data_IF_037382977642
#
_entry.id   IF_037382977642
#
_cell.length_a   1.000
_cell.length_b   1.000
_cell.length_c   1.000
_cell.angle_alpha   90.00
_cell.angle_beta   90.00
_cell.angle_gamma   90.00
#
_symmetry.space_group_name_H-M   'P 1'
#
loop_
_entity.id
_entity.type
_entity.pdbx_description
1 polymer ?
#
# COMPACT_ATOMS: atom_id res chain seq x y z
N UNK A 1 -30.29 -24.50 -0.50
CA UNK A 1 -30.10 -25.62 -1.21
C UNK A 1 -29.39 -26.39 -0.67
N UNK A 2 -29.08 -27.09 -0.07
CA UNK A 2 -28.26 -28.16 -0.10
C UNK A 2 -28.40 -29.77 -0.19
N UNK A 3 -28.20 -29.98 -1.89
CA UNK A 3 -28.35 -31.27 -2.27
C UNK A 3 -28.13 -31.51 -3.78
N UNK A 4 -27.32 -31.44 -4.04
CA UNK A 4 -26.12 -32.28 -5.31
C UNK A 4 -24.91 -32.14 -5.40
N UNK A 5 -24.45 -33.07 -4.31
CA UNK A 5 -22.73 -33.55 -4.56
C UNK A 5 -22.62 -34.28 -4.15
N UNK A 6 -22.88 -35.69 -4.68
CA UNK A 6 -22.54 -37.08 -3.91
C UNK A 6 -22.03 -37.64 -5.67
N UNK A 7 -20.95 -37.03 -6.29
CA UNK A 7 -20.07 -37.96 -6.16
C UNK A 7 -18.33 -38.44 -6.29
N UNK A 8 -18.52 -39.40 -6.19
CA UNK A 8 -17.02 -40.23 -5.73
C UNK A 8 -15.81 -39.65 -5.69
N UNK A 9 -15.38 -39.58 -4.15
CA UNK A 9 -13.96 -38.97 -3.97
C UNK A 9 -12.78 -40.13 -4.86
N UNK A 10 -12.09 -39.35 -5.71
CA UNK A 10 -11.03 -39.67 -6.34
C UNK A 10 -10.20 -39.18 -5.17
N UNK A 11 -8.58 -40.17 -5.35
CA UNK A 11 -7.39 -39.23 -4.46
C UNK A 11 -6.96 -38.54 -5.34
N UNK A 12 -7.10 -36.99 -5.65
CA UNK A 12 -6.41 -36.12 -6.38
C UNK A 12 -5.83 -35.36 -5.43
N UNK A 13 -4.56 -35.47 -5.62
CA UNK A 13 -3.35 -34.07 -4.98
C UNK A 13 -3.77 -32.81 -5.36
N UNK A 14 -3.63 -31.87 -4.43
CA UNK A 14 -4.26 -30.59 -4.56
C UNK A 14 -3.18 -29.95 -5.44
N UNK A 15 -4.71 -29.35 -6.65
CA UNK A 15 -3.71 -29.05 -7.91
C UNK A 15 -3.63 -27.24 -8.11
N UNK A 16 -3.93 -27.13 -6.78
CA UNK A 16 -3.90 -25.47 -5.92
C UNK A 16 -2.66 -25.45 -5.26
N UNK A 17 -1.77 -24.99 -5.48
CA UNK A 17 -0.40 -24.28 -4.46
C UNK A 17 -0.88 -22.91 -4.64
N UNK A 18 -0.96 -22.86 -3.07
CA UNK A 18 -1.34 -21.13 -2.38
C UNK A 18 -0.23 -21.42 -1.15
N UNK A 19 -0.03 -19.98 -1.92
CA UNK A 19 1.04 -19.07 -0.82
C UNK A 19 0.47 -18.56 0.39
N UNK A 20 0.97 -18.91 1.49
CA UNK A 20 1.17 -18.18 2.74
C UNK A 20 1.63 -16.92 2.55
N UNK A 21 0.43 -16.23 3.66
CA UNK A 21 1.02 -14.72 4.08
C UNK A 21 2.03 -14.55 4.81
N UNK A 22 3.36 -13.86 4.18
CA UNK A 22 4.80 -13.56 5.26
C UNK A 22 4.15 -13.37 6.48
N UNK A 23 4.21 -13.72 7.43
CA UNK A 23 4.02 -12.89 8.96
C UNK A 23 5.54 -12.65 9.68
N UNK A 24 5.41 -11.75 9.37
CA UNK A 24 6.60 -11.11 9.86
C UNK A 24 7.21 -11.32 11.29
N UNK A 25 7.82 -12.27 12.11
CA UNK A 25 8.08 -12.21 13.56
C UNK A 25 9.25 -11.30 13.80
N UNK A 26 8.34 -10.17 14.52
CA UNK A 26 9.17 -8.93 14.76
C UNK A 26 9.24 -9.15 16.47
N UNK A 27 9.96 -9.28 17.30
CA UNK A 27 9.85 -9.47 18.73
C UNK A 27 11.07 -8.39 19.14
N UNK A 28 10.46 -7.93 19.65
CA UNK A 28 11.92 -6.29 20.64
C UNK A 28 11.75 -6.34 21.83
N UNK A 29 11.40 -7.32 22.55
CA UNK A 29 11.03 -7.59 24.08
C UNK A 29 12.10 -7.87 24.43
N UNK A 30 13.71 -8.36 23.46
CA UNK A 30 14.25 -8.44 24.65
C UNK A 30 15.27 -7.03 23.93
N UNK A 31 15.32 -6.37 23.52
CA UNK A 31 15.44 -5.03 23.77
C UNK A 31 15.80 -3.93 25.20
N UNK A 32 16.53 -3.71 25.86
CA UNK A 32 16.81 -2.80 26.47
C UNK A 32 16.06 -1.60 26.03
N UNK A 33 15.09 -1.07 26.90
CA UNK A 33 14.49 -0.44 26.97
C UNK A 33 15.13 1.36 27.36
N UNK A 34 15.00 2.72 26.78
CA UNK A 34 15.59 3.44 26.79
C UNK A 34 15.41 4.20 28.49
N UNK A 35 15.82 5.22 28.37
CA UNK A 35 15.54 6.33 29.42
C UNK A 35 14.02 6.64 29.87
N UNK A 36 13.43 6.40 28.94
CA UNK A 36 11.71 6.87 29.65
C UNK A 36 11.40 4.94 29.85
N UNK A 37 12.15 3.91 29.97
CA UNK A 37 11.57 2.54 30.08
C UNK A 37 10.26 2.34 29.54
N UNK A 38 10.11 2.97 28.44
CA UNK A 38 8.99 2.50 27.73
C UNK A 38 9.35 2.28 26.05
N UNK A 39 10.37 3.05 25.18
CA UNK A 39 10.51 2.95 24.41
C UNK A 39 12.38 2.42 24.43
N UNK A 40 12.61 1.80 22.72
CA UNK A 40 13.90 1.42 22.35
C UNK A 40 14.46 2.72 22.04
N UNK A 41 15.88 2.74 22.33
CA UNK A 41 16.34 4.47 22.08
C UNK A 41 17.20 3.73 20.74
N UNK A 42 17.39 4.32 19.48
CA UNK A 42 18.16 4.18 18.28
C UNK A 42 18.40 5.67 18.15
N UNK A 43 19.69 5.59 17.63
CA UNK A 43 20.65 6.61 17.18
C UNK A 43 21.36 6.04 15.49
N UNK A 44 20.60 6.79 14.69
CA UNK A 44 20.74 6.43 12.69
C UNK A 44 22.21 7.13 12.54
N UNK A 45 23.15 6.57 11.89
CA UNK A 45 24.35 7.33 11.44
C UNK A 45 24.20 8.90 10.97
N UNK A 46 24.81 10.14 11.48
CA UNK A 46 24.95 11.07 11.46
C UNK A 46 24.46 11.76 10.09
N UNK A 47 25.34 10.87 9.09
CA UNK A 47 25.49 11.32 7.83
C UNK A 47 24.80 10.95 6.84
N UNK A 48 23.79 9.58 7.10
CA UNK A 48 22.71 9.05 6.66
C UNK A 48 21.65 10.07 6.85
N UNK A 49 21.13 10.59 8.40
CA UNK A 49 20.32 11.56 8.66
C UNK A 49 20.12 12.72 8.06
N UNK A 50 21.62 13.50 8.00
CA UNK A 50 21.61 14.86 7.51
C UNK A 50 21.37 14.64 5.98
N UNK A 51 22.04 14.00 5.07
CA UNK A 51 21.89 13.41 3.56
C UNK A 51 20.53 13.52 3.30
N UNK A 52 19.73 12.54 4.00
CA UNK A 52 18.03 12.13 3.70
C UNK A 52 17.64 13.38 3.65
N UNK A 53 17.96 14.08 4.92
CA UNK A 53 17.03 15.47 5.78
C UNK A 53 17.10 16.57 4.63
N UNK A 54 18.23 16.47 3.82
CA UNK A 54 18.56 17.47 2.71
C UNK A 54 18.03 17.14 1.36
N UNK A 55 17.99 15.98 1.15
CA UNK A 55 17.02 15.18 0.12
C UNK A 55 15.83 15.41 -0.10
N UNK A 56 15.25 14.89 1.21
CA UNK A 56 14.01 15.00 1.44
C UNK A 56 13.54 16.68 1.30
N UNK A 57 13.81 17.72 2.06
CA UNK A 57 13.73 19.25 1.64
C UNK A 57 14.59 19.62 0.47
N UNK A 58 14.84 19.05 -0.27
CA UNK A 58 15.43 19.32 -2.59
C UNK A 58 14.09 19.17 -2.70
N UNK A 59 13.78 17.71 -2.99
CA UNK A 59 12.66 17.11 -3.29
C UNK A 59 11.42 17.78 -3.46
N UNK A 60 10.92 18.62 -1.85
CA UNK A 60 9.93 19.40 -1.18
C UNK A 60 9.67 20.16 -1.98
N UNK A 61 11.23 21.18 -2.14
CA UNK A 61 11.17 22.09 -3.07
C UNK A 61 11.34 22.20 -4.80
N UNK A 62 11.59 21.09 -5.13
CA UNK A 62 11.62 20.53 -6.53
C UNK A 62 10.00 20.41 -7.03
N UNK A 63 9.33 19.45 -5.79
CA UNK A 63 7.79 19.15 -6.65
C UNK A 63 6.62 20.42 -6.43
N UNK A 64 7.32 21.06 -5.33
CA UNK A 64 6.31 22.37 -4.79
C UNK A 64 6.38 23.87 -5.59
N UNK A 65 7.49 23.59 -7.02
CA UNK A 65 7.54 24.46 -7.36
C UNK A 65 6.93 24.75 -8.66
N UNK A 66 6.40 25.63 -9.41
CA UNK A 66 5.30 26.09 -9.86
C UNK A 66 6.24 25.74 -11.53
N UNK A 67 7.21 25.70 -11.87
CA UNK A 67 7.83 25.37 -13.17
C UNK A 67 7.97 23.90 -13.43
N UNK A 68 7.66 22.87 -12.54
CA UNK A 68 7.81 21.71 -13.01
C UNK A 68 6.50 20.75 -12.58
N UNK A 69 6.43 20.33 -13.38
CA UNK A 69 5.26 19.67 -13.61
C UNK A 69 5.05 18.32 -12.64
N UNK A 70 4.07 17.78 -12.32
CA UNK A 70 3.49 17.14 -10.81
C UNK A 70 4.22 15.13 -11.42
N UNK A 71 4.95 15.07 -12.46
CA UNK A 71 5.47 13.81 -12.95
C UNK A 71 6.58 13.94 -13.60
N UNK A 72 7.70 15.23 -13.05
CA UNK A 72 8.76 15.36 -13.41
C UNK A 72 9.69 14.70 -12.57
N UNK A 73 10.69 13.79 -12.78
CA UNK A 73 12.05 13.42 -12.14
C UNK A 73 12.72 13.93 -11.53
N UNK A 74 13.30 13.43 -10.75
CA UNK A 74 14.24 14.46 -9.75
C UNK A 74 14.90 15.05 -10.53
N UNK A 75 15.44 15.98 -10.29
CA UNK A 75 17.06 16.96 -11.23
C UNK A 75 17.96 16.29 -10.91
N UNK A 76 19.03 16.22 -12.11
CA UNK A 76 20.33 15.51 -11.89
C UNK A 76 21.09 15.19 -10.87
N UNK A 77 21.41 16.79 -9.80
CA UNK A 77 22.17 16.94 -8.60
C UNK A 77 21.18 15.89 -7.56
N UNK A 78 19.56 16.04 -7.51
CA UNK A 78 19.39 15.20 -6.76
C UNK A 78 19.22 13.38 -6.71
N UNK A 79 18.95 13.38 -8.03
CA UNK A 79 19.71 11.70 -8.48
C UNK A 79 21.04 11.66 -7.92
N UNK A 80 21.94 11.97 -8.29
CA UNK A 80 23.53 11.51 -7.90
C UNK A 80 23.48 11.70 -5.83
N UNK A 81 22.96 12.13 -5.27
CA UNK A 81 22.24 12.61 -3.63
C UNK A 81 21.44 11.36 -3.60
N UNK A 82 20.88 10.64 -4.44
CA UNK A 82 20.13 9.32 -3.84
C UNK A 82 20.68 8.25 -3.82
N UNK A 83 21.45 8.35 -5.31
CA UNK A 83 22.76 7.25 -5.48
C UNK A 83 23.80 7.43 -4.19
N UNK A 84 24.05 8.59 -3.49
CA UNK A 84 24.72 8.46 -2.41
C UNK A 84 23.84 7.78 -1.19
N UNK A 85 22.45 7.87 -1.23
CA UNK A 85 22.06 7.94 -0.19
C UNK A 85 22.13 6.49 0.24
N UNK A 86 21.61 5.75 -0.88
CA UNK A 86 21.62 3.76 -1.78
C UNK A 86 23.29 3.86 -1.04
N UNK A 87 24.33 4.26 -1.32
CA UNK A 87 25.56 3.61 -0.74
C UNK A 87 25.92 3.53 0.52
N UNK A 88 25.31 5.13 1.47
CA UNK A 88 25.03 5.22 2.64
C UNK A 88 24.54 4.29 3.42
N UNK A 89 23.13 3.54 2.92
CA UNK A 89 21.79 2.71 3.69
C UNK A 89 22.38 1.42 3.25
N UNK A 90 23.55 1.23 2.27
CA UNK A 90 23.78 -0.31 2.17
C UNK A 90 24.61 -0.36 3.05
N UNK A 91 25.82 0.21 3.41
CA UNK A 91 26.87 0.37 3.94
C UNK A 91 26.66 0.09 5.87
N UNK A 92 25.44 0.63 6.09
CA UNK A 92 24.66 0.41 7.88
C UNK A 92 24.17 -0.81 7.74
N UNK A 93 23.28 -0.86 6.82
CA UNK A 93 22.72 -2.54 5.95
C UNK A 93 23.23 -3.61 6.12
N UNK A 94 24.84 -3.62 5.82
CA UNK A 94 25.66 -4.53 5.75
C UNK A 94 26.29 -4.48 7.10
N UNK A 95 26.93 -3.97 8.02
CA UNK A 95 27.45 -3.66 9.04
C UNK A 95 26.60 -4.14 10.04
N UNK A 96 24.88 -3.74 10.16
CA UNK A 96 24.01 -4.00 10.63
C UNK A 96 23.81 -5.78 10.39
N UNK A 97 23.92 -6.67 9.59
CA UNK A 97 23.66 -7.81 9.09
C UNK A 97 24.90 -8.70 9.84
N UNK A 98 26.10 -7.86 10.07
CA UNK A 98 27.44 -8.94 10.36
C UNK A 98 27.09 -9.23 11.73
N UNK A 99 27.06 -7.88 12.51
CA UNK A 99 26.23 -7.38 14.43
C UNK A 99 25.02 -8.74 14.53
N UNK A 100 24.43 -8.19 14.05
CA UNK A 100 23.26 -9.62 13.71
C UNK A 100 23.44 -11.09 13.61
N UNK A 101 24.33 -11.26 12.86
CA UNK A 101 24.50 -12.71 13.03
C UNK A 101 25.63 -12.83 13.80
N UNK A 102 26.61 -12.18 14.60
CA UNK A 102 27.34 -12.42 15.29
C UNK A 102 26.76 -12.79 16.85
N UNK A 103 25.56 -12.04 16.60
CA UNK A 103 24.71 -12.36 18.46
C UNK A 103 23.58 -12.86 17.80
N UNK A 104 23.30 -13.70 16.49
CA UNK A 104 22.36 -14.75 16.26
C UNK A 104 20.63 -13.94 16.77
N UNK A 105 20.60 -12.13 16.11
CA UNK A 105 19.42 -11.68 16.54
C UNK A 105 19.51 -11.11 15.00
N UNK A 106 18.36 -12.31 14.59
CA UNK A 106 17.39 -10.74 13.12
C UNK A 106 16.59 -10.27 13.90
N UNK A 107 16.17 -9.84 14.99
CA UNK A 107 15.24 -8.91 15.26
C UNK A 107 16.16 -7.39 15.17
N UNK A 108 17.77 -7.70 15.45
CA UNK A 108 18.36 -6.17 14.90
C UNK A 108 18.40 -5.73 13.70
N UNK A 109 18.37 -6.28 12.69
CA UNK A 109 17.96 -5.54 11.73
C UNK A 109 16.94 -5.46 11.37
N UNK A 110 15.46 -5.94 11.92
CA UNK A 110 14.31 -5.30 12.03
C UNK A 110 14.03 -3.96 12.44
N UNK A 111 14.95 -3.92 13.96
CA UNK A 111 15.53 -2.59 14.71
C UNK A 111 15.94 -1.60 13.78
N UNK A 112 16.76 -1.33 12.89
CA UNK A 112 17.37 -1.22 11.93
C UNK A 112 16.31 -0.69 11.11
N UNK A 113 15.84 -1.43 10.15
CA UNK A 113 15.05 -1.16 9.33
C UNK A 113 13.67 -0.42 9.86
N UNK A 114 13.04 -0.64 10.83
CA UNK A 114 12.00 -0.28 11.65
C UNK A 114 12.05 1.33 11.99
N UNK A 115 13.84 1.37 12.47
CA UNK A 115 14.10 3.13 12.95
C UNK A 115 14.23 3.95 11.42
N UNK A 116 14.43 3.55 10.19
CA UNK A 116 15.00 4.29 9.03
C UNK A 116 13.92 4.38 8.79
N UNK A 117 12.42 3.73 8.63
CA UNK A 117 10.90 4.17 8.24
C UNK A 117 10.40 4.86 8.93
N UNK A 118 10.62 4.81 10.26
CA UNK A 118 9.95 5.96 11.15
C UNK A 118 11.21 7.46 10.90
N UNK A 119 12.38 7.19 11.03
CA UNK A 119 13.12 8.10 10.16
C UNK A 119 12.63 9.17 8.86
N UNK A 120 12.13 8.34 8.42
CA UNK A 120 11.75 8.66 6.51
C UNK A 120 10.33 9.44 6.89
N UNK A 121 9.73 8.44 7.42
CA UNK A 121 8.01 9.08 7.48
C UNK A 121 8.10 10.54 8.41
N UNK A 122 8.72 10.26 9.56
CA UNK A 122 8.70 11.95 10.58
C UNK A 122 9.50 12.51 9.93
N UNK A 123 10.54 12.50 8.98
CA UNK A 123 11.68 13.36 8.79
C UNK A 123 10.37 14.41 7.35
N UNK A 124 9.99 13.62 5.94
CA UNK A 124 9.00 13.90 5.24
C UNK A 124 8.00 14.81 5.88
N UNK A 125 7.36 14.28 7.08
CA UNK A 125 5.99 14.78 7.64
C UNK A 125 6.43 16.40 8.07
N UNK A 126 7.52 16.55 8.96
CA UNK A 126 8.04 17.67 10.02
C UNK A 126 8.77 18.43 8.95
N UNK A 127 9.49 18.41 7.53
CA UNK A 127 9.93 19.31 6.55
C UNK A 127 8.87 19.69 6.06
N UNK A 128 7.27 19.12 5.78
CA UNK A 128 6.44 19.78 5.06
C UNK A 128 6.06 20.80 5.84
N UNK A 129 6.04 20.07 7.62
CA UNK A 129 4.95 21.28 8.38
C UNK A 129 5.54 22.83 8.31
N UNK A 130 7.36 22.38 8.42
CA UNK A 130 8.18 23.71 8.32
C UNK A 130 7.76 24.05 7.38
N UNK A 131 7.89 23.70 5.93
CA UNK A 131 7.95 24.51 4.80
C UNK A 131 6.52 25.42 4.81
N UNK A 132 5.33 24.56 5.21
CA UNK A 132 3.97 25.59 5.04
C UNK A 132 4.25 26.77 5.92
N UNK A 133 4.93 26.28 7.32
CA UNK A 133 5.44 27.47 8.60
C UNK A 133 5.71 28.54 7.88
N UNK A 134 7.05 28.50 7.21
CA UNK A 134 7.94 29.20 6.84
C UNK A 134 7.46 30.20 5.76
N UNK A 135 6.10 29.28 5.07
CA UNK A 135 5.36 30.21 3.38
C UNK A 135 4.39 30.97 4.11
N UNK A 136 4.21 30.51 5.23
CA UNK A 136 2.99 31.26 6.08
C UNK A 136 3.62 32.69 6.69
N UNK A 137 5.00 32.76 7.24
CA UNK A 137 6.10 33.55 8.11
C UNK A 137 6.26 34.66 6.93
N UNK A 138 6.00 34.56 5.99
CA UNK A 138 6.80 35.37 4.84
C UNK A 138 6.32 36.85 4.79
N UNK A 139 6.86 37.55 5.91
CA UNK A 139 6.49 39.22 5.74
C UNK A 139 6.93 39.91 4.65
N UNK A 140 7.50 40.16 3.30
CA UNK A 140 7.85 40.57 2.53
C UNK A 140 7.41 42.29 2.37
N UNK A 141 8.22 43.13 2.45
CA UNK A 141 7.55 44.81 1.89
C UNK A 141 7.48 44.17 0.68
N UNK A 142 7.65 43.51 -0.60
CA UNK A 142 7.42 43.30 -1.86
C UNK A 142 6.28 42.20 -2.13
N UNK A 143 5.22 42.79 -2.47
CA UNK A 143 4.30 42.70 -2.88
C UNK A 143 3.89 41.24 -3.75
N UNK A 144 5.19 41.21 -5.00
CA UNK A 144 4.79 40.20 -5.86
C UNK A 144 5.40 39.07 -5.35
N UNK A 145 6.37 39.22 -4.50
CA UNK A 145 6.99 37.62 -3.41
C UNK A 145 5.80 37.25 -2.46
N UNK A 146 5.18 38.12 -1.41
CA UNK A 146 4.17 37.41 -1.02
C UNK A 146 3.07 36.85 -1.63
N UNK A 147 2.76 37.34 -3.34
CA UNK A 147 1.50 37.23 -4.02
C UNK A 147 2.26 35.47 -4.43
N UNK A 148 2.91 35.45 -4.75
CA UNK A 148 3.94 33.57 -5.32
C UNK A 148 3.85 32.79 -4.37
N UNK A 149 4.35 33.67 -2.98
CA UNK A 149 4.67 32.39 -1.63
C UNK A 149 3.25 32.17 -1.10
N UNK A 150 2.26 32.79 -1.26
CA UNK A 150 0.71 32.66 -0.61
C UNK A 150 0.55 31.67 -1.92
N UNK A 151 0.19 31.67 -3.31
CA UNK A 151 0.15 31.26 -4.37
C UNK A 151 0.45 29.53 -4.70
N UNK A 152 2.00 29.39 -3.78
CA UNK A 152 2.80 28.32 -3.25
C UNK A 152 2.45 27.87 -2.04
N UNK A 153 2.11 28.33 -1.00
CA UNK A 153 1.46 27.96 0.27
C UNK A 153 -0.22 27.69 0.08
N UNK A 154 -1.01 28.44 -0.54
CA UNK A 154 -2.40 27.53 -1.14
C UNK A 154 -2.44 26.17 -2.04
N UNK A 155 -1.31 26.37 -3.08
CA UNK A 155 -1.31 25.02 -3.90
C UNK A 155 -0.67 24.05 -2.97
N UNK A 156 0.59 23.95 -1.68
CA UNK A 156 0.84 22.98 -1.32
C UNK A 156 -0.10 22.57 -0.11
N UNK A 157 -0.54 23.34 0.22
CA UNK A 157 -1.75 23.00 1.50
C UNK A 157 -2.86 22.52 0.59
N UNK A 158 -3.04 22.97 -0.54
CA UNK A 158 -4.48 21.61 -1.16
C UNK A 158 -3.62 20.40 -1.60
N UNK A 159 -2.35 20.57 -2.01
CA UNK A 159 -1.64 18.94 -2.74
C UNK A 159 -0.88 18.63 -1.58
N UNK A 160 -1.25 18.76 -0.21
CA UNK A 160 -0.06 18.24 0.90
C UNK A 160 0.19 16.53 0.39
N UNK A 161 -1.41 15.84 0.73
CA UNK A 161 -1.16 14.44 1.11
C UNK A 161 -0.54 13.83 -0.14
N UNK A 162 -0.84 14.44 -1.29
CA UNK A 162 -0.23 13.47 -2.64
C UNK A 162 1.58 13.55 -2.64
N UNK A 163 1.59 15.72 -2.21
CA UNK A 163 3.51 15.52 -2.35
C UNK A 163 3.88 14.67 -1.38
N UNK A 164 3.19 14.51 -0.08
CA UNK A 164 3.94 13.91 0.80
C UNK A 164 3.95 12.29 0.69
N UNK A 165 3.00 11.86 0.01
CA UNK A 165 3.11 10.29 -0.51
C UNK A 165 4.03 10.25 -1.49
N UNK A 166 4.07 11.06 -2.39
CA UNK A 166 5.41 11.05 -3.28
C UNK A 166 6.71 11.01 -3.03
N UNK A 167 6.99 12.15 -2.18
CA UNK A 167 8.21 12.31 -1.51
C UNK A 167 8.74 10.71 -0.46
N UNK A 168 7.77 10.34 0.09
CA UNK A 168 7.91 9.31 0.91
C UNK A 168 8.10 8.26 -0.03
N UNK A 169 7.49 7.70 -1.17
CA UNK A 169 7.88 6.88 -2.06
C UNK A 169 9.00 7.12 -2.78
N UNK A 170 9.52 8.41 -3.46
CA UNK A 170 10.87 8.20 -4.00
C UNK A 170 12.00 8.18 -2.99
N UNK A 171 11.44 8.04 -1.56
CA UNK A 171 12.81 8.02 -0.90
C UNK A 171 12.82 6.24 -0.46
N UNK A 172 11.70 6.04 -0.14
CA UNK A 172 11.46 4.46 -0.31
C UNK A 172 11.92 3.35 -0.53
N UNK A 173 11.66 3.81 -2.66
CA UNK A 173 12.12 3.20 -3.73
C UNK A 173 13.74 2.80 -3.77
N UNK A 174 13.98 4.16 -3.05
CA UNK A 174 16.02 4.15 -2.78
C UNK A 174 16.11 2.88 -1.92
N UNK A 175 15.13 3.12 -0.82
CA UNK A 175 15.88 1.98 0.14
C UNK A 175 15.13 0.28 -0.39
N UNK A 176 14.22 0.38 -1.10
CA UNK A 176 13.52 -0.70 -1.77
C UNK A 176 14.61 -1.45 -2.91
N UNK A 177 15.18 -0.49 -3.59
CA UNK A 177 16.38 -0.94 -4.41
C UNK A 177 17.66 -1.34 -3.81
N UNK A 178 17.98 -0.97 -2.58
CA UNK A 178 19.26 -1.49 -1.36
C UNK A 178 18.56 -2.89 -1.03
N UNK A 179 17.54 -2.74 -0.66
CA UNK A 179 17.24 -4.06 0.35
C UNK A 179 16.65 -5.63 -0.91
N UNK A 180 16.27 -5.04 -2.13
CA UNK A 180 16.03 -6.18 -2.96
C UNK A 180 17.71 -6.38 -4.02
N UNK A 181 18.59 -5.54 -3.41
CA UNK A 181 19.69 -5.95 -4.20
C UNK A 181 20.51 -7.26 -3.98
N UNK A 182 20.85 -8.26 -4.95
CA UNK A 182 21.16 -9.77 -5.11
C UNK A 182 22.51 -9.83 -4.23
N UNK A 183 23.44 -8.53 -3.87
CA UNK A 183 24.44 -9.02 -2.57
C UNK A 183 24.18 -8.86 -1.71
N UNK A 184 22.99 -7.75 -1.16
CA UNK A 184 22.37 -7.78 0.21
C UNK A 184 21.71 -9.23 0.47
N UNK A 185 20.55 -9.56 -0.59
CA UNK A 185 19.83 -10.49 -0.33
C UNK A 185 20.03 -11.91 0.15
N UNK A 186 21.67 -11.97 -0.56
CA UNK A 186 22.74 -13.00 -0.88
C UNK A 186 23.16 -13.36 0.91
N UNK A 187 23.61 -11.59 1.10
CA UNK A 187 24.43 -11.67 2.67
C UNK A 187 23.41 -12.38 3.79
N UNK A 188 22.50 -11.60 3.52
CA UNK A 188 21.21 -12.30 4.38
C UNK A 188 21.10 -13.68 4.54
N UNK A 189 20.62 -14.18 3.21
CA UNK A 189 20.60 -15.84 3.17
C UNK A 189 21.44 -16.86 3.67
N UNK A 190 23.37 -15.83 3.52
CA UNK A 190 24.27 -17.12 3.96
C UNK A 190 24.32 -16.65 5.65
N UNK A 191 24.22 -15.61 6.11
CA UNK A 191 24.16 -15.24 7.55
C UNK A 191 22.96 -15.39 8.79
N UNK A 192 22.05 -15.04 8.11
CA UNK A 192 20.69 -15.08 8.91
C UNK A 192 19.80 -16.20 8.23
N UNK A 193 19.93 -16.63 7.29
CA UNK A 193 19.24 -18.03 6.34
C UNK A 193 17.84 -17.67 6.13
N UNK A 194 17.76 -16.28 5.57
CA UNK A 194 16.78 -15.43 4.83
C UNK A 194 17.17 -14.34 4.25
N UNK A 195 16.32 -14.76 3.08
CA UNK A 195 16.51 -13.23 2.04
C UNK A 195 15.87 -12.02 2.44
N UNK A 196 14.71 -11.82 3.17
CA UNK A 196 14.47 -10.97 3.72
C UNK A 196 13.89 -11.03 5.47
N UNK A 197 14.72 -10.03 6.15
CA UNK A 197 14.21 -10.02 7.43
C UNK A 197 12.53 -9.12 7.58
N UNK A 198 12.23 -8.29 6.84
CA UNK A 198 10.97 -7.89 6.72
C UNK A 198 10.41 -8.64 5.36
N UNK A 199 9.19 -8.51 5.55
CA UNK A 199 8.23 -8.89 4.12
C UNK A 199 8.35 -7.81 2.90
N UNK A 200 8.89 -8.07 1.90
CA UNK A 200 9.42 -7.37 0.30
C UNK A 200 8.42 -6.18 0.56
N UNK A 201 6.94 -6.41 0.91
CA UNK A 201 5.60 -5.77 0.55
C UNK A 201 5.68 -4.19 1.37
N UNK A 202 6.09 -4.64 2.51
CA UNK A 202 6.53 -3.39 3.87
C UNK A 202 6.80 -2.41 2.93
N UNK A 203 7.98 -2.23 2.48
CA UNK A 203 8.45 -1.10 1.86
C UNK A 203 8.24 -0.60 0.34
N UNK A 204 7.08 -1.40 0.04
CA UNK A 204 6.37 -0.97 -1.47
C UNK A 204 5.35 -0.72 -1.29
N UNK A 205 5.06 -0.88 0.35
CA UNK A 205 3.30 -0.56 0.60
C UNK A 205 3.12 1.04 0.94
N UNK A 206 1.94 1.45 -0.49
CA UNK A 206 1.58 2.51 -0.57
C UNK A 206 1.12 3.12 1.09
N UNK A 207 -0.12 2.57 1.39
CA UNK A 207 -0.46 2.42 2.78
C UNK A 207 0.51 3.37 3.86
N UNK A 208 1.24 2.63 4.10
CA UNK A 208 2.69 3.27 5.15
C UNK A 208 3.51 4.42 4.25
N UNK A 209 3.24 4.88 3.24
CA UNK A 209 3.65 6.11 2.97
C UNK A 209 3.02 7.17 2.28
N UNK A 210 1.66 6.50 2.80
CA UNK A 210 0.31 7.97 3.14
C UNK A 210 0.29 8.31 3.98
N UNK A 211 -0.63 9.77 4.31
CA UNK A 211 -0.12 10.18 5.39
C UNK A 211 -1.71 9.18 6.22
N UNK A 212 -2.76 8.88 5.38
CA UNK A 212 -4.17 8.72 5.18
C UNK A 212 -4.26 7.41 4.45
N UNK A 213 -4.70 6.15 5.44
CA UNK A 213 -5.17 4.64 4.97
C UNK A 213 -5.99 4.67 3.95
N UNK A 214 -6.57 5.74 3.85
CA UNK A 214 -8.02 6.48 2.89
C UNK A 214 -8.17 6.75 1.85
N UNK A 215 -6.64 7.47 1.73
CA UNK A 215 -6.55 9.00 0.59
C UNK A 215 -7.10 8.20 -0.73
N UNK A 216 -8.01 8.67 -1.03
CA UNK A 216 -8.92 8.70 -2.54
C UNK A 216 -7.97 8.25 -4.04
N UNK A 217 -6.75 9.09 -3.67
CA UNK A 217 -5.58 8.84 -4.53
C UNK A 217 -4.72 7.99 -4.54
N UNK A 218 -4.54 7.38 -3.26
CA UNK A 218 -3.62 6.34 -3.29
C UNK A 218 -4.13 5.15 -3.26
N UNK A 219 -5.45 5.27 -3.33
CA UNK A 219 -6.57 3.89 -3.25
C UNK A 219 -6.93 3.47 -4.79
N UNK A 220 -6.90 5.30 -5.46
CA UNK A 220 -7.25 4.62 -7.03
C UNK A 220 -6.20 4.44 -8.07
N UNK A 221 -5.28 4.56 -7.35
CA UNK A 221 -3.72 4.24 -8.07
C UNK A 221 -3.26 3.07 -8.09
N UNK A 222 -3.29 2.45 -6.35
CA UNK A 222 -2.72 0.89 -6.00
C UNK A 222 -3.80 0.03 -5.87
N UNK A 223 -4.98 0.36 -5.49
CA UNK A 223 -6.01 -0.58 -4.81
C UNK A 223 -7.32 -0.43 -5.59
N UNK A 224 -8.58 -0.81 -4.79
CA UNK A 224 -10.03 0.24 -5.05
C UNK A 224 -10.16 0.82 -4.44
N UNK A 225 -11.04 1.83 -4.71
CA UNK A 225 -11.24 3.23 -3.87
C UNK A 225 -12.76 2.39 -3.07
N UNK A 226 -12.05 2.85 -1.63
CA UNK A 226 -12.77 2.01 -0.11
C UNK A 226 -13.12 3.39 0.05
N UNK A 227 -14.54 3.86 0.78
CA UNK A 227 -14.72 4.80 1.91
C UNK A 227 -14.81 3.87 3.42
N UNK A 228 -14.77 5.00 4.14
CA UNK A 228 -14.75 4.98 5.56
C UNK A 228 -15.87 4.41 6.31
N UNK A 229 -17.50 5.25 5.43
CA UNK A 229 -18.29 5.20 5.34
C UNK A 229 -19.05 4.09 6.10
N UNK A 230 -19.53 3.35 7.59
CA UNK A 230 -19.33 2.44 7.69
C UNK A 230 -20.87 1.62 7.23
N UNK A 231 -22.00 2.72 6.95
CA UNK A 231 -23.34 2.29 6.42
C UNK A 231 -23.66 2.02 5.16
N UNK A 232 -23.16 2.33 4.35
CA UNK A 232 -22.51 1.88 2.75
C UNK A 232 -22.75 0.46 2.37
N UNK A 233 -22.66 -0.41 2.10
CA UNK A 233 -22.50 -1.93 1.63
C UNK A 233 -21.76 -2.05 0.63
N UNK A 234 -20.96 -0.96 -0.21
CA UNK A 234 -19.95 -1.76 -0.50
C UNK A 234 -18.64 -0.90 0.53
N UNK A 235 -18.67 -0.96 1.90
CA UNK A 235 -18.03 -0.71 2.59
C UNK A 235 -16.96 -1.87 3.56
N UNK A 236 -15.31 -1.66 3.30
CA UNK A 236 -14.82 -2.36 3.93
C UNK A 236 -15.52 -3.56 5.13
N UNK A 237 -16.18 -2.67 6.25
CA UNK A 237 -16.69 -4.07 7.28
C UNK A 237 -17.73 -4.92 6.93
N UNK A 238 -18.22 -3.91 5.47
CA UNK A 238 -19.44 -5.70 4.74
C UNK A 238 -18.59 -6.19 3.92
N UNK A 239 -17.78 -6.24 3.38
CA UNK A 239 -17.22 -6.43 1.78
C UNK A 239 -15.90 -7.47 2.90
N UNK A 240 -15.28 -7.15 3.97
CA UNK A 240 -14.22 -8.59 4.44
C UNK A 240 -15.03 -9.53 4.73
N UNK A 241 -15.68 -9.94 5.29
CA UNK A 241 -16.49 -11.01 5.96
C UNK A 241 -16.99 -11.61 4.96
N UNK A 242 -18.19 -10.94 3.54
CA UNK A 242 -18.26 -11.42 2.92
C UNK A 242 -17.21 -12.07 1.87
N UNK A 243 -16.40 -11.54 1.51
CA UNK A 243 -15.07 -12.05 0.49
C UNK A 243 -14.25 -13.01 1.62
N UNK A 244 -14.08 -12.89 2.77
CA UNK A 244 -13.44 -13.86 3.84
C UNK A 244 -14.14 -15.50 3.48
N UNK A 245 -16.01 -15.02 3.72
CA UNK A 245 -16.61 -16.22 3.73
C UNK A 245 -16.87 -16.94 2.25
N UNK A 246 -16.55 -15.63 1.09
CA UNK A 246 -16.49 -16.73 -0.13
C UNK A 246 -14.99 -17.60 -0.45
N UNK A 247 -13.99 -17.29 0.36
CA UNK A 247 -12.80 -17.71 0.29
C UNK A 247 -12.66 -18.62 0.66
N UNK A 248 -13.26 -18.97 2.05
CA UNK A 248 -13.88 -20.03 2.33
C UNK A 248 -14.08 -21.30 2.26
N UNK A 249 -15.32 -21.40 1.18
CA UNK A 249 -16.36 -21.86 0.65
C UNK A 249 -15.44 -22.32 -0.78
N UNK A 250 -14.42 -21.64 -1.35
CA UNK A 250 -13.69 -21.74 -2.63
C UNK A 250 -12.62 -22.38 -1.81
N UNK A 251 -12.04 -22.35 -0.45
CA UNK A 251 -10.95 -23.31 -0.08
C UNK A 251 -11.67 -24.53 -0.12
N UNK A 252 -12.71 -24.87 0.71
CA UNK A 252 -13.62 -26.07 1.11
C UNK A 252 -13.86 -26.52 -0.20
N UNK A 253 -14.16 -25.91 -1.33
CA UNK A 253 -14.41 -27.07 -2.62
C UNK A 253 -13.08 -27.32 -3.91
N UNK A 254 -12.02 -26.63 -3.56
CA UNK A 254 -10.69 -26.66 -4.14
C UNK A 254 -10.05 -27.58 -3.60
N UNK A 255 -10.65 -28.10 -1.89
CA UNK A 255 -9.90 -29.15 -1.54
C UNK A 255 -8.64 -28.49 -1.27
N UNK A 256 -8.50 -26.98 -0.28
CA UNK A 256 -6.91 -26.72 -0.36
C UNK A 256 -6.12 -27.48 1.19
N UNK A 257 -4.71 -27.86 0.51
CA UNK A 257 -4.34 -28.28 2.05
C UNK A 257 -3.90 -26.91 2.37
N UNK A 258 -4.35 -26.30 3.22
CA UNK A 258 -4.26 -25.25 4.12
C UNK A 258 -3.70 -25.82 5.41
N UNK A 259 -2.14 -25.72 5.48
CA UNK A 259 -1.42 -25.69 6.76
C UNK A 259 -1.45 -24.79 7.55
N UNK A 260 -2.13 -25.25 9.03
CA UNK A 260 -2.37 -24.17 10.08
C UNK A 260 -1.38 -22.84 10.18
N UNK A 261 -1.61 -22.09 9.94
CA UNK A 261 -0.75 -20.81 10.49
C UNK A 261 0.06 -20.66 11.67
N UNK A 262 1.34 -21.63 11.47
CA UNK A 262 2.09 -22.12 12.87
C UNK A 262 2.67 -21.24 13.76
N UNK A 263 2.43 -19.55 13.55
CA UNK A 263 2.60 -18.31 14.00
C UNK A 263 1.82 -17.69 14.42
N UNK A 264 0.97 -17.20 15.71
CA UNK A 264 0.48 -16.22 16.26
C UNK A 264 2.07 -15.80 16.20
N UNK A 265 1.91 -14.26 16.04
CA UNK A 265 2.47 -12.97 16.11
C UNK A 265 2.91 -12.83 17.51
N UNK A 266 4.49 -13.41 17.96
CA UNK A 266 4.46 -13.36 19.38
C UNK A 266 5.08 -11.61 19.59
N UNK A 267 3.57 -11.07 19.34
CA UNK A 267 3.73 -9.23 19.59
C UNK A 267 3.47 -9.67 21.36
N UNK A 268 3.61 -8.73 21.94
CA UNK A 268 3.80 -8.68 23.21
C UNK A 268 1.81 -8.67 23.54
N UNK A 269 1.45 -9.47 24.73
CA UNK A 269 -0.16 -9.85 24.42
C UNK A 269 -0.94 -8.52 24.51
N UNK A 270 -0.61 -7.61 25.47
CA UNK A 270 -1.04 -6.56 25.73
C UNK A 270 -1.46 -5.42 24.83
N UNK A 271 -0.77 -5.39 23.56
CA UNK A 271 -0.74 -4.18 22.75
C UNK A 271 -1.31 -4.31 21.19
N UNK A 272 -1.53 -5.85 20.37
CA UNK A 272 -1.70 -5.98 19.33
C UNK A 272 -3.25 -6.51 19.25
N UNK A 273 -4.60 -5.37 18.82
CA UNK A 273 -5.39 -6.40 18.25
C UNK A 273 -5.12 -7.07 17.38
N UNK A 274 -5.33 -9.01 18.20
CA UNK A 274 -5.60 -9.56 17.13
C UNK A 274 -4.94 -9.65 15.15
N UNK A 275 -3.91 -9.13 14.80
CA UNK A 275 -3.62 -9.08 13.81
C UNK A 275 -3.32 -10.34 12.89
N UNK A 276 -4.62 -11.09 12.71
CA UNK A 276 -4.29 -12.69 11.52
C UNK A 276 -3.72 -12.45 10.82
N UNK A 277 -2.94 -12.62 9.96
CA UNK A 277 -2.37 -12.72 8.63
C UNK A 277 -2.84 -14.30 7.96
N UNK A 278 -3.43 -14.51 7.17
CA UNK A 278 -4.22 -15.23 6.09
C UNK A 278 -3.86 -15.49 4.99
N UNK A 279 -3.62 -16.88 3.82
CA UNK A 279 -3.37 -16.96 2.79
C UNK A 279 -4.51 -16.16 1.61
N UNK A 280 -5.60 -15.78 2.35
CA UNK A 280 -6.55 -15.19 1.84
C UNK A 280 -6.21 -13.61 1.37
N UNK A 281 -5.38 -13.06 2.15
CA UNK A 281 -4.69 -11.88 1.50
C UNK A 281 -3.55 -11.79 0.75
N UNK A 282 -3.13 -13.05 -0.04
CA UNK A 282 -1.93 -12.77 -1.02
C UNK A 282 -2.96 -12.98 -2.45
N UNK A 283 -2.36 -11.64 -3.06
CA UNK A 283 -3.30 -11.39 -4.50
C UNK A 283 -2.57 -12.78 -5.58
N UNK A 284 -1.59 -13.02 -5.41
CA UNK A 284 -1.24 -14.16 -6.35
C UNK A 284 -2.09 -15.76 -5.83
N UNK A 285 -3.02 -15.91 -5.04
CA UNK A 285 -3.57 -16.99 -4.64
C UNK A 285 -4.81 -16.66 -4.92
N UNK A 286 -5.60 -15.48 -5.55
CA UNK A 286 -6.84 -14.97 -6.35
C UNK A 286 -6.73 -15.65 -7.74
N UNK A 287 -5.49 -14.86 -8.55
CA UNK A 287 -4.52 -15.42 -9.77
C UNK A 287 -4.88 -16.95 -9.81
N UNK A 288 -4.26 -17.84 -8.94
CA UNK A 288 -4.25 -19.03 -9.52
C UNK A 288 -6.02 -19.75 -8.46
N UNK A 289 -6.63 -19.36 -8.52
CA UNK A 289 -8.37 -19.47 -7.75
C UNK A 289 -9.19 -19.26 -8.79
N UNK A 290 -8.76 -18.07 -9.39
CA UNK A 290 -10.31 -17.23 -10.27
C UNK A 290 -9.37 -16.81 -11.72
N UNK A 291 -8.14 -16.98 -12.04
CA UNK A 291 -7.77 -16.83 -13.62
C UNK A 291 -7.70 -17.98 -14.38
N UNK A 292 -8.81 -18.13 -14.98
CA UNK A 292 -9.66 -19.12 -16.21
C UNK A 292 -8.74 -18.89 -17.41
N UNK A 293 -8.23 -17.56 -17.84
CA UNK A 293 -7.33 -17.47 -19.09
C UNK A 293 -6.13 -17.88 -19.31
N UNK A 294 -5.85 -18.00 -17.96
CA UNK A 294 -4.44 -18.34 -17.82
C UNK A 294 -3.99 -19.63 -18.03
N UNK A 295 -5.08 -20.77 -17.33
CA UNK A 295 -5.26 -22.33 -16.94
C UNK A 295 -5.28 -22.89 -18.60
N UNK A 296 -6.33 -21.85 -19.17
CA UNK A 296 -6.81 -22.30 -20.16
C UNK A 296 -5.71 -22.32 -21.42
N UNK A 297 -4.68 -21.12 -21.95
CA UNK A 297 -3.89 -20.99 -22.55
C UNK A 297 -2.53 -22.08 -22.30
N UNK A 298 -2.58 -22.07 -20.90
CA UNK A 298 -1.31 -23.61 -20.43
C UNK A 298 -2.01 -25.17 -20.65
N UNK A 299 -3.19 -25.28 -20.47
CA UNK A 299 -4.06 -26.39 -21.05
C UNK A 299 -4.14 -26.58 -22.93
N UNK A 300 -3.78 -25.19 -23.76
CA UNK A 300 -3.16 -25.53 -24.59
C UNK A 300 -1.79 -26.24 -25.09
N UNK A 301 -1.18 -25.65 -24.38
CA UNK A 301 0.34 -25.88 -24.64
C UNK A 301 1.10 -27.14 -23.66
N UNK A 302 0.20 -28.09 -23.00
CA UNK A 302 0.36 -28.76 -22.31
C UNK A 302 0.25 -29.77 -22.56
N UNK A 303 1.90 -31.08 -22.26
CA UNK A 303 2.13 -32.32 -22.89
C UNK A 303 0.84 -33.45 -21.96
N UNK A 304 0.95 -34.36 -22.48
CA UNK A 304 -0.47 -35.46 -22.20
C UNK A 304 -0.83 -35.59 -20.33
N UNK A 305 0.38 -35.95 -19.76
CA UNK A 305 0.55 -35.71 -18.22
C UNK A 305 -0.23 -34.53 -17.41
N UNK A 306 0.01 -33.44 -18.15
CA UNK A 306 -0.33 -31.89 -17.37
C UNK A 306 -2.04 -31.86 -18.18
N UNK A 307 -2.68 -31.74 -18.96
CA UNK A 307 -4.13 -31.96 -19.21
C UNK A 307 -5.00 -32.23 -18.25
N UNK A 308 -4.89 -33.57 -17.61
CA UNK A 308 -5.87 -33.91 -16.71
C UNK A 308 -6.00 -33.13 -15.32
N UNK A 309 -4.91 -32.25 -14.84
CA UNK A 309 -4.60 -31.91 -13.76
C UNK A 309 -5.34 -30.35 -13.98
N UNK A 310 -4.81 -30.04 -15.08
CA UNK A 310 -5.08 -28.43 -15.92
C UNK A 310 -6.52 -28.39 -16.02
N UNK A 311 -7.04 -29.56 -16.36
CA UNK A 311 -9.02 -29.50 -16.74
C UNK A 311 -9.66 -29.37 -15.83
N UNK A 312 -8.92 -30.09 -14.54
CA UNK A 312 -9.78 -30.00 -13.39
C UNK A 312 -9.20 -28.72 -12.59
N UNK A 313 -8.27 -28.35 -12.42
CA UNK A 313 -8.02 -26.82 -12.03
C UNK A 313 -9.13 -26.26 -12.79
N UNK A 314 -9.46 -26.05 -13.82
CA UNK A 314 -10.13 -24.99 -14.72
C UNK A 314 -11.65 -25.44 -14.32
N UNK A 315 -12.03 -26.35 -14.22
CA UNK A 315 -13.69 -27.11 -13.34
C UNK A 315 -13.91 -26.35 -12.24
N UNK A 316 -12.69 -26.32 -11.29
CA UNK A 316 -13.01 -25.60 -10.21
C UNK A 316 -12.58 -24.20 -10.30
N UNK A 317 -11.55 -23.38 -10.73
CA UNK A 317 -11.91 -22.32 -11.34
C UNK A 317 -13.23 -21.31 -11.55
N UNK A 318 -13.82 -22.64 -12.33
CA UNK A 318 -15.28 -21.97 -12.88
C UNK A 318 -16.18 -22.50 -11.60
N UNK A 319 -16.32 -22.70 -10.88
CA UNK A 319 -17.59 -22.99 -10.11
C UNK A 319 -16.99 -21.96 -8.79
N UNK A 320 -15.18 -21.18 -8.61
CA UNK A 320 -15.24 -20.36 -7.69
C UNK A 320 -15.76 -19.21 -8.52
N UNK A 321 -15.60 -18.77 -9.77
CA UNK A 321 -16.02 -17.54 -10.40
C UNK A 321 -17.68 -17.42 -10.48
N UNK A 322 -18.30 -18.57 -10.22
CA UNK A 322 -19.66 -18.85 -10.26
C UNK A 322 -20.17 -17.92 -8.61
N UNK A 323 -18.97 -18.60 -8.12
CA UNK A 323 -19.91 -18.10 -6.76
C UNK A 323 -18.99 -16.82 -6.67
N UNK A 324 -18.48 -15.97 -7.11
CA UNK A 324 -17.78 -14.68 -6.75
C UNK A 324 -18.88 -14.19 -7.33
N UNK A 325 -19.46 -13.99 -8.97
CA UNK A 325 -20.22 -13.34 -9.45
C UNK A 325 -21.99 -13.76 -8.41
N UNK A 326 -22.18 -14.25 -7.87
CA UNK A 326 -23.42 -15.00 -7.12
C UNK A 326 -22.74 -13.55 -6.09
N UNK A 327 -21.92 -13.91 -4.85
CA UNK A 327 -21.74 -12.91 -3.80
C UNK A 327 -21.48 -11.53 -4.03
N UNK A 328 -20.79 -11.13 -5.26
CA UNK A 328 -20.57 -9.62 -5.57
C UNK A 328 -21.87 -9.36 -6.07
N UNK A 329 -22.80 -10.03 -6.55
CA UNK A 329 -24.02 -8.99 -7.53
C UNK A 329 -24.65 -8.62 -7.14
N UNK A 330 -25.01 -8.03 -5.71
CA UNK A 330 -25.22 -6.84 -5.10
C UNK A 330 -24.46 -5.35 -4.95
N UNK A 331 -23.44 -5.37 -5.33
CA UNK A 331 -22.23 -4.71 -4.97
C UNK A 331 -21.47 -4.48 -6.47
N UNK A 332 -22.29 -4.87 -7.63
CA UNK A 332 -21.38 -4.53 -8.97
C UNK A 332 -21.50 -3.72 -9.12
N UNK A 333 -22.67 -2.75 -9.13
CA UNK A 333 -22.54 -1.14 -9.95
C UNK A 333 -21.51 -0.60 -8.91
N UNK A 334 -21.87 -0.55 -7.56
CA UNK A 334 -20.67 -0.30 -7.08
C UNK A 334 -19.07 -0.45 -7.05
N UNK A 335 -18.94 -1.71 -7.57
CA UNK A 335 -17.13 -2.09 -8.09
C UNK A 335 -17.11 -1.18 -9.35
N UNK A 336 -17.95 -1.27 -10.54
CA UNK A 336 -17.81 -0.83 -11.72
C UNK A 336 -18.09 1.03 -11.50
N UNK A 337 -18.78 1.91 -10.42
CA UNK A 337 -18.30 2.95 -9.85
C UNK A 337 -17.26 3.50 -9.73
N UNK A 338 -16.45 2.56 -8.85
CA UNK A 338 -15.20 3.18 -8.66
C UNK A 338 -14.34 3.16 -9.73
N UNK A 339 -13.98 2.24 -10.65
CA UNK A 339 -13.11 2.13 -11.57
C UNK A 339 -13.15 3.39 -12.67
N UNK A 340 -14.60 3.62 -12.61
CA UNK A 340 -15.23 4.83 -13.71
C UNK A 340 -14.69 5.62 -12.89
N UNK A 341 -14.73 6.07 -11.48
CA UNK A 341 -14.38 7.03 -10.88
C UNK A 341 -13.07 7.54 -11.18
N UNK A 342 -12.14 6.81 -11.31
CA UNK A 342 -10.84 7.39 -11.09
C UNK A 342 -10.92 7.64 -12.68
N UNK A 343 -10.81 7.76 -13.66
CA UNK A 343 -11.33 8.29 -15.26
C UNK A 343 -12.06 9.34 -14.73
N UNK A 344 -12.93 9.36 -14.82
CA UNK A 344 -13.82 10.22 -14.19
C UNK A 344 -12.60 11.74 -13.63
N UNK A 345 -12.07 11.52 -12.42
CA UNK A 345 -11.39 11.94 -12.09
C UNK A 345 -10.18 12.67 -12.19
N UNK A 346 -9.86 12.14 -13.58
CA UNK A 346 -8.70 12.72 -14.03
C UNK A 346 -9.58 13.80 -15.12
N UNK A 347 -10.25 12.93 -15.89
CA UNK A 347 -10.75 14.16 -17.03
C UNK A 347 -11.34 15.55 -16.22
N UNK A 348 -11.88 15.61 -14.70
CA UNK A 348 -12.12 16.82 -14.44
C UNK A 348 -11.19 17.54 -13.56
N UNK A 349 -9.97 17.01 -14.26
CA UNK A 349 -8.67 17.67 -13.74
C UNK A 349 -8.32 17.86 -11.96
N UNK A 350 -8.84 16.69 -11.35
CA UNK A 350 -8.74 16.72 -10.17
C UNK A 350 -10.01 17.51 -9.18
N UNK A 351 -10.38 18.50 -10.10
CA UNK A 351 -11.40 19.38 -9.26
C UNK A 351 -12.39 18.96 -8.54
N UNK A 352 -12.77 18.13 -8.70
CA UNK A 352 -13.76 17.13 -8.11
C UNK A 352 -13.49 16.12 -7.22
N UNK A 353 -14.35 16.05 -5.61
CA UNK A 353 -13.83 14.80 -4.85
C UNK A 353 -14.39 13.59 -5.29
N UNK A 354 -13.42 12.61 -5.66
CA UNK A 354 -13.78 11.34 -5.72
C UNK A 354 -14.86 11.05 -5.07
N UNK A 355 -15.32 11.08 -4.05
CA UNK A 355 -16.46 10.56 -3.57
C UNK A 355 -18.07 11.05 -4.11
N UNK A 356 -17.49 12.32 -4.26
CA UNK A 356 -19.00 12.94 -5.06
C UNK A 356 -19.04 12.15 -6.55
N UNK A 357 -18.15 12.19 -7.31
CA UNK A 357 -18.08 11.30 -8.26
C UNK A 357 -19.02 9.63 -8.56
N UNK A 358 -18.28 9.07 -7.30
CA UNK A 358 -18.54 7.70 -6.87
C UNK A 358 -20.33 8.02 -6.70
N UNK A 359 -20.45 8.73 -5.97
CA UNK A 359 -21.91 9.31 -6.08
C UNK A 359 -23.37 9.16 -6.42
N UNK A 360 -22.73 9.63 -7.17
CA UNK A 360 -23.44 10.05 -8.83
C UNK A 360 -23.25 8.94 -9.66
N UNK A 361 -22.36 8.03 -9.80
CA UNK A 361 -22.64 7.02 -10.38
C UNK A 361 -23.37 6.05 -9.86
N UNK A 362 -23.30 5.52 -8.78
CA UNK A 362 -24.54 4.70 -7.44
C UNK A 362 -25.44 5.67 -7.53
N UNK A 363 -25.91 6.71 -8.10
CA UNK A 363 -27.18 7.29 -7.76
C UNK A 363 -27.85 8.03 -6.48
N UNK A 364 -26.75 7.86 -5.50
CA UNK A 364 -26.59 8.81 -4.40
C UNK A 364 -27.28 9.93 -4.43
N UNK A 365 -26.65 10.74 -5.52
CA UNK A 365 -26.24 12.29 -5.84
C UNK A 365 -27.46 12.51 -6.88
N UNK A 366 -28.09 13.81 -7.12
CA UNK A 366 -28.36 14.61 -8.83
C UNK A 366 -27.42 15.26 -9.32
N UNK A 367 -27.53 15.13 -10.27
CA UNK A 367 -26.42 15.26 -11.26
C UNK A 367 -26.82 16.60 -11.47
N UNK A 368 -27.74 17.40 -11.53
CA UNK A 368 -28.29 18.80 -11.33
C UNK A 368 -27.04 19.24 -10.26
N UNK A 369 -26.91 18.98 -9.44
CA UNK A 369 -25.93 19.47 -7.96
C UNK A 369 -24.53 19.49 -8.49
N UNK A 370 -23.95 18.61 -8.92
CA UNK A 370 -22.94 18.30 -9.53
C UNK A 370 -22.19 19.19 -10.89
N UNK A 371 -23.88 19.77 -11.63
CA UNK A 371 -23.50 20.48 -12.45
C UNK A 371 -22.86 21.79 -12.09
N UNK A 372 -23.88 22.46 -11.04
CA UNK A 372 -24.06 23.66 -10.43
C UNK A 372 -22.52 23.57 -9.72
N UNK A 373 -21.93 22.62 -8.95
CA UNK A 373 -20.42 22.81 -8.42
C UNK A 373 -19.51 22.61 -9.80
N UNK A 374 -19.17 22.30 -11.18
CA UNK A 374 -18.59 22.66 -12.08
C UNK A 374 -18.85 23.70 -12.42
N UNK A 375 -20.07 24.31 -12.95
CA UNK A 375 -20.12 25.81 -13.10
C UNK A 375 -19.80 27.02 -12.51
N UNK A 376 -19.29 26.19 -10.95
CA UNK A 376 -18.55 27.74 -9.76
C UNK A 376 -17.21 27.38 -10.08
N UNK A 377 -16.47 25.91 -10.55
CA UNK A 377 -14.93 25.38 -10.59
C UNK A 377 -14.91 26.30 -11.93
N UNK A 378 -15.23 27.23 -12.36
CA UNK A 378 -14.53 28.17 -14.03
C UNK A 378 -13.74 29.05 -13.74
N UNK A 379 -12.58 28.97 -14.02
CA UNK A 379 -11.54 30.11 -14.50
C UNK A 379 -12.23 30.22 -15.53
N UNK A 380 -11.53 31.80 -15.13
CA UNK A 380 -12.19 33.05 -16.16
C UNK A 380 -11.22 32.15 -17.85
N UNK A 381 -10.75 31.97 -18.12
CA UNK A 381 -10.28 31.37 -19.10
C UNK A 381 -9.69 29.97 -19.70
N UNK A 382 -10.45 28.88 -18.64
CA UNK A 382 -10.97 27.78 -18.69
C UNK A 382 -12.45 27.56 -19.64
N UNK A 383 -12.20 26.36 -20.57
CA UNK A 383 -13.22 25.36 -21.10
C UNK A 383 -14.39 25.34 -20.10
N UNK A 384 -15.19 25.41 -20.17
CA UNK A 384 -16.40 24.77 -19.11
C UNK A 384 -16.65 23.28 -19.09
N UNK A 385 -15.98 22.66 -17.86
CA UNK A 385 -16.59 20.89 -17.82
C UNK A 385 -17.45 20.96 -17.68
N UNK A 386 -18.04 20.24 -18.73
CA UNK A 386 -19.10 19.73 -18.94
C UNK A 386 -19.14 18.41 -18.09
N UNK A 387 -20.81 18.24 -17.94
CA UNK A 387 -21.63 16.80 -17.40
C UNK A 387 -21.55 15.74 -18.35
N UNK A 388 -21.59 16.07 -19.20
CA UNK A 388 -21.50 15.02 -20.11
C UNK A 388 -20.84 13.57 -20.14
N UNK A 389 -19.71 13.63 -19.84
CA UNK A 389 -18.99 12.73 -19.49
C UNK A 389 -19.46 11.87 -18.27
N UNK A 390 -19.93 12.40 -17.26
CA UNK A 390 -20.37 12.38 -16.17
C UNK A 390 -21.85 11.19 -16.43
N UNK A 391 -22.56 12.09 -17.32
CA UNK A 391 -23.64 11.11 -18.02
C UNK A 391 -23.42 10.26 -18.57
N UNK A 392 -22.50 9.66 -19.48
CA UNK A 392 -21.79 8.72 -20.53
C UNK A 392 -21.06 7.94 -19.49
N UNK A 393 -20.55 8.19 -18.46
CA UNK A 393 -20.20 7.21 -17.78
C UNK A 393 -21.19 6.41 -16.89
N UNK A 394 -22.09 7.57 -16.34
CA UNK A 394 -23.53 6.65 -15.78
C UNK A 394 -24.06 5.53 -16.02
N UNK A 395 -24.09 6.15 -17.72
CA UNK A 395 -24.75 5.16 -19.09
C UNK A 395 -23.84 4.09 -18.67
N UNK A 396 -22.41 4.04 -19.26
CA UNK A 396 -21.37 2.40 -19.22
C UNK A 396 -21.69 1.98 -18.16
N UNK A 397 -21.96 1.94 -17.14
CA UNK A 397 -21.68 1.48 -15.50
C UNK A 397 -23.20 0.92 -15.81
N UNK A 398 -24.40 1.28 -15.63
CA UNK A 398 -25.39 0.48 -15.80
C UNK A 398 -25.55 -0.52 -17.02
N UNK A 399 -24.70 -0.25 -18.44
CA UNK A 399 -24.87 -1.42 -19.31
C UNK A 399 -23.83 -2.34 -19.07
N UNK A 400 -22.91 -2.29 -17.94
CA UNK A 400 -21.56 -2.94 -17.54
C UNK A 400 -22.24 -4.15 -16.59
N UNK A 401 -23.57 -3.45 -15.81
CA UNK A 401 -23.73 -4.08 -14.89
C UNK A 401 -24.64 -5.13 -14.77
N UNK A 402 -25.22 -4.99 -16.63
CA UNK A 402 -26.16 -6.25 -16.88
C UNK A 402 -25.39 -7.14 -17.65
N UNK A 403 -24.10 -6.98 -17.99
CA UNK A 403 -23.36 -7.25 -19.02
C UNK A 403 -21.96 -7.46 -18.56
N UNK A 404 -21.24 -7.93 -17.05
CA UNK A 404 -20.10 -7.60 -16.93
C UNK A 404 -19.35 -8.61 -17.01
N UNK A 405 -17.71 -8.25 -17.18
CA UNK A 405 -16.79 -8.89 -17.87
C UNK A 405 -16.34 -9.83 -16.61
N UNK A 406 -16.62 -10.98 -16.14
CA UNK A 406 -16.28 -11.66 -15.46
C UNK A 406 -14.28 -11.28 -14.81
N UNK A 407 -13.23 -10.96 -15.26
CA UNK A 407 -12.32 -10.58 -14.85
C UNK A 407 -12.40 -8.93 -13.99
N UNK A 408 -13.45 -8.37 -14.74
CA UNK A 408 -13.30 -7.01 -13.49
C UNK A 408 -13.77 -7.82 -12.10
N UNK A 409 -14.35 -8.51 -11.43
CA UNK A 409 -14.41 -9.04 -10.20
C UNK A 409 -13.33 -9.51 -9.70
N UNK A 410 -12.15 -10.45 -11.02
CA UNK A 410 -11.26 -10.97 -10.21
C UNK A 410 -10.31 -9.76 -10.33
N UNK A 411 -10.24 -8.78 -10.65
CA UNK A 411 -9.59 -7.62 -10.79
C UNK A 411 -9.38 -7.05 -9.11
N UNK A 412 -10.70 -6.79 -9.12
CA UNK A 412 -11.75 -6.35 -7.76
C UNK A 412 -10.94 -6.83 -6.70
N UNK A 413 -11.44 -7.97 -6.62
CA UNK A 413 -11.03 -9.17 -5.61
C UNK A 413 -9.51 -9.23 -5.24
N UNK A 414 -8.02 -9.07 -6.57
CA UNK A 414 -7.27 -8.83 -5.94
C UNK A 414 -6.68 -7.60 -5.77
N UNK A 415 -7.41 -6.07 -5.85
CA UNK A 415 -7.07 -5.32 -5.47
C UNK A 415 -7.81 -5.20 -4.06
N UNK A 416 -8.55 -5.59 -3.82
CA UNK A 416 -9.17 -5.90 -2.30
C UNK A 416 -8.23 -6.56 -1.24
N UNK A 417 -8.01 -7.51 -1.75
CA UNK A 417 -7.19 -8.54 -1.02
C UNK A 417 -5.79 -8.01 -0.40
N UNK A 418 -5.11 -6.92 -1.51
CA UNK A 418 -4.11 -6.56 -1.39
C UNK A 418 -4.19 -5.22 -0.90
N UNK A 419 -5.16 -4.30 -0.66
CA UNK A 419 -5.71 -3.64 0.38
C UNK A 419 -5.31 -4.21 1.29
N UNK A 420 -5.90 -5.31 1.77
CA UNK A 420 -6.38 -5.71 2.72
C UNK A 420 -5.20 -5.98 3.84
N UNK A 421 -4.21 -6.92 3.15
CA UNK A 421 -2.75 -7.41 2.98
C UNK A 421 -2.18 -5.76 3.84
N UNK A 422 -1.71 -5.04 3.20
CA UNK A 422 -0.63 -3.57 3.32
C UNK A 422 -1.34 -3.16 4.15
N UNK A 423 -3.02 -2.77 4.60
CA UNK A 423 -3.51 -2.77 5.92
C UNK A 423 -2.99 -2.94 6.91
N UNK A 424 -2.88 -4.51 6.90
CA UNK A 424 -2.33 -5.30 8.07
C UNK A 424 -0.65 -5.07 8.31
N UNK A 425 0.08 -4.94 7.82
CA UNK A 425 1.04 -4.22 7.74
C UNK A 425 1.49 -3.26 7.74
N UNK A 426 0.40 -2.36 7.21
CA UNK A 426 0.49 -0.73 8.01
C UNK A 426 0.20 -0.63 9.04
N UNK A 427 -0.97 -1.31 10.20
CA UNK A 427 -1.20 -1.34 11.29
C UNK A 427 0.59 -2.09 12.14
N UNK A 428 0.63 -3.45 11.97
CA UNK A 428 1.66 -4.17 12.52
C UNK A 428 2.97 -2.90 12.33
N UNK A 429 3.39 -2.21 11.50
CA UNK A 429 4.37 -1.38 11.21
C UNK A 429 4.33 -0.06 11.69
N UNK A 430 3.12 0.48 11.99
CA UNK A 430 2.85 1.39 13.14
C UNK A 430 3.03 1.48 14.68
N UNK A 431 2.87 0.24 14.63
CA UNK A 431 2.30 0.18 16.46
C UNK A 431 3.95 -0.59 16.73
N UNK A 432 4.64 -1.44 15.55
CA UNK A 432 6.37 -1.53 16.02
C UNK A 432 6.87 -0.09 16.20
N UNK A 433 6.81 0.73 15.21
CA UNK A 433 7.72 1.74 14.93
C UNK A 433 7.14 2.91 16.04
N UNK A 434 5.90 2.72 16.93
CA UNK A 434 5.52 3.39 18.11
C UNK A 434 6.54 2.80 19.52
N UNK A 435 7.12 1.48 19.26
CA UNK A 435 8.21 1.35 20.40
C UNK A 435 9.75 1.38 20.60
N UNK A 436 9.88 2.61 19.53
CA UNK A 436 11.09 2.76 18.95
C UNK A 436 11.26 4.66 18.99
N UNK A 437 12.42 4.77 19.75
CA UNK A 437 12.56 6.47 20.01
C UNK A 437 14.18 6.34 19.67
N UNK A 438 13.45 7.38 18.17
CA UNK A 438 14.90 8.10 17.96
C UNK A 438 15.73 9.57 18.30
N UNK A 439 16.67 9.20 18.41
CA UNK A 439 17.86 9.83 18.99
C UNK A 439 18.31 10.62 18.27
N UNK A 440 18.81 12.03 18.05
CA UNK A 440 19.37 12.50 17.41
C UNK A 440 20.77 13.01 17.98
N UNK A 441 20.76 13.30 19.65
CA UNK A 441 22.03 13.21 20.52
C UNK A 441 22.21 12.18 21.26
N UNK A 442 23.82 11.66 21.65
CA UNK A 442 24.40 10.26 22.27
C UNK A 442 23.92 10.38 23.56
N UNK A 443 22.53 11.16 24.31
CA UNK A 443 22.59 11.14 25.84
C UNK A 443 22.29 10.04 26.40
N UNK A 444 21.63 8.96 25.61
CA UNK A 444 21.41 7.72 26.44
C UNK A 444 22.54 6.47 26.48
N UNK A 445 24.07 7.01 26.03
CA UNK A 445 24.65 6.21 26.42
C UNK A 445 25.28 6.23 27.48
N UNK A 446 24.90 6.56 28.64
CA UNK A 446 24.88 6.55 30.03
C UNK A 446 24.56 4.99 31.04
N UNK A 447 23.45 4.64 29.93
CA UNK A 447 23.06 3.64 30.50
C UNK A 447 23.17 2.15 29.65
N UNK A 448 23.90 2.38 28.49
CA UNK A 448 23.76 0.70 27.35
C UNK A 448 22.59 0.44 27.13
N UNK A 449 21.61 1.23 26.89
CA UNK A 449 20.28 1.13 26.14
C UNK A 449 20.15 1.65 24.97
N UNK A 450 21.59 2.32 24.63
CA UNK A 450 21.45 2.93 23.23
C UNK A 450 21.90 2.06 21.87
N UNK A 451 20.82 1.64 21.23
CA UNK A 451 21.54 1.34 19.68
C UNK A 451 21.70 1.65 18.84
N UNK A 452 23.12 1.48 18.40
CA UNK A 452 23.95 2.45 17.45
C UNK A 452 23.75 1.91 15.95
N UNK A 453 23.46 2.98 14.76
CA UNK A 453 23.53 1.91 13.59
C UNK A 453 24.14 3.22 12.89
N UNK A 454 25.44 2.75 12.73
CA UNK A 454 26.69 3.97 11.90
C UNK A 454 27.55 3.51 10.92
#
# INVERSE_FOLDING_TARGET
MLKLFNQKQSPFVTEFDVQELCNPSINFARFARGIDNVHIDVHLSPDFTKLCTRIIYELLNEHSSTKKRATDQPSLPLRNKLEILNANYASMLTATIHRASSTKNIHFVQLFQMAVIKFVLSTVRSQTDRLLHNLRKINLKDNLKKLNSFDRFAWLNKHKNNLLYRITHEVFEQIYQVESDAAIRTLCQSLLGTCWTLPEKIFSNPLLQSRDSYSPEVLMKNYVLLFEDTDNAYSLQHLSPLIDNLLDEVAYICQLELEPCRDKPFIDKDRVTNIHFSWKEVPANIDSLFNLQETQNALKNAKSHKKAALTSKLRYQRLANKMLEQTLCEVIVPILAVYETQHLYEHYAKQLKPKLLYQALCHEVELADIALKLKLLRRSYDKALSINELKYAKKRVARQAQKHEPQILIQFLTHFVSFQRDLKYYYLIHEVMESINLLFDKTSQLNNSLYEFV
#
